data_IF_230721889898
#
_entry.id   IF_230721889898
#
_cell.length_a   1.000
_cell.length_b   1.000
_cell.length_c   1.000
_cell.angle_alpha   90.00
_cell.angle_beta   90.00
_cell.angle_gamma   90.00
#
_symmetry.space_group_name_H-M   'P 1'
#
loop_
_entity.id
_entity.type
_entity.pdbx_description
1 polymer ?
#
# COMPACT_ATOMS: atom_id res chain seq x y z
N UNK A 1 4.55 -19.03 -1.95
CA UNK A 1 3.12 -17.73 -2.95
C UNK A 1 2.79 -19.22 -3.45
N UNK A 2 1.36 -19.10 -3.87
CA UNK A 2 -0.10 -19.84 -4.21
C UNK A 2 -0.79 -19.12 -5.09
N UNK A 3 -1.34 -20.19 -5.89
CA UNK A 3 -2.27 -19.94 -6.71
C UNK A 3 -3.40 -18.75 -5.80
N UNK A 4 -3.66 -18.97 -4.65
CA UNK A 4 -4.38 -18.65 -3.80
C UNK A 4 -4.20 -17.11 -3.80
N UNK A 5 -3.05 -17.12 -3.04
CA UNK A 5 -2.23 -15.52 -3.11
C UNK A 5 -2.77 -14.58 -4.03
N UNK A 6 -2.43 -15.52 -5.18
CA UNK A 6 -2.66 -14.45 -7.22
C UNK A 6 -3.98 -14.42 -6.64
N UNK A 7 -4.94 -15.02 -6.36
CA UNK A 7 -6.66 -14.81 -6.80
C UNK A 7 -7.27 -14.21 -5.46
N UNK A 8 -6.50 -13.71 -4.60
CA UNK A 8 -6.88 -12.83 -3.33
C UNK A 8 -6.06 -11.43 -4.11
N UNK A 9 -4.48 -11.57 -4.13
CA UNK A 9 -4.40 -9.88 -4.97
C UNK A 9 -5.32 -9.39 -5.55
N UNK A 10 -6.09 -10.43 -7.11
CA UNK A 10 -6.78 -9.73 -8.41
C UNK A 10 -7.92 -9.93 -7.93
N UNK A 11 -8.94 -10.01 -6.60
CA UNK A 11 -10.30 -10.05 -5.90
C UNK A 11 -9.61 -8.89 -5.59
N UNK A 12 -8.62 -8.56 -4.65
CA UNK A 12 -8.95 -6.75 -4.06
C UNK A 12 -8.83 -6.00 -5.31
N UNK A 13 -8.26 -6.37 -6.05
CA UNK A 13 -7.57 -5.48 -7.49
C UNK A 13 -8.97 -5.18 -7.41
N UNK A 14 -9.75 -5.48 -7.43
CA UNK A 14 -11.32 -6.10 -8.93
C UNK A 14 -11.98 -4.93 -7.86
N UNK A 15 -11.99 -4.85 -6.66
CA UNK A 15 -13.15 -3.56 -6.12
C UNK A 15 -12.29 -1.73 -6.90
N UNK A 16 -11.55 -1.89 -7.22
CA UNK A 16 -10.72 -0.66 -7.63
C UNK A 16 -11.10 0.70 -6.72
N UNK A 17 -10.38 0.05 -5.28
CA UNK A 17 -11.04 1.60 -4.58
C UNK A 17 -9.99 2.70 -4.73
N UNK A 18 -8.83 2.68 -5.11
CA UNK A 18 -7.72 3.52 -5.82
C UNK A 18 -8.59 4.26 -7.41
N UNK A 19 -9.63 4.12 -7.93
CA UNK A 19 -10.13 4.77 -8.76
C UNK A 19 -9.51 4.68 -10.14
N UNK A 20 -8.11 3.99 -10.25
CA UNK A 20 -7.72 3.05 -11.15
C UNK A 20 -7.05 2.36 -11.14
N UNK A 21 -7.80 1.08 -12.21
CA UNK A 21 -6.90 -0.16 -12.31
C UNK A 21 -5.79 -0.46 -12.44
N UNK A 22 -4.78 -0.05 -12.70
CA UNK A 22 -3.33 -0.05 -12.87
C UNK A 22 -2.79 0.09 -11.05
N UNK A 23 -3.32 1.22 -10.49
CA UNK A 23 -2.92 1.74 -8.75
C UNK A 23 -3.84 0.64 -8.30
N UNK A 24 -4.81 -0.18 -8.67
CA UNK A 24 -6.08 -1.18 -7.52
C UNK A 24 -4.63 -1.96 -7.58
N UNK A 25 -4.24 -2.54 -8.50
CA UNK A 25 -3.36 -3.70 -9.28
C UNK A 25 -2.21 -3.83 -8.19
N UNK A 26 -1.28 -2.83 -8.54
CA UNK A 26 -0.34 -2.12 -8.02
C UNK A 26 0.06 -2.41 -6.19
N UNK A 27 -1.34 -1.80 -5.89
CA UNK A 27 -1.62 -1.89 -3.83
C UNK A 27 -2.04 -3.22 -3.59
N UNK A 28 -2.69 -4.04 -4.52
CA UNK A 28 -3.03 -5.29 -4.34
C UNK A 28 -2.09 -5.89 -4.15
N UNK A 29 -0.92 -6.20 -5.34
CA UNK A 29 -0.18 -7.05 -5.48
C UNK A 29 0.75 -6.61 -4.29
N UNK A 30 1.16 -5.62 -3.96
CA UNK A 30 1.96 -5.24 -2.98
C UNK A 30 1.37 -5.68 -1.44
N UNK A 31 0.30 -5.48 -1.36
CA UNK A 31 0.12 -6.40 -0.40
C UNK A 31 -0.29 -7.72 0.01
N UNK A 32 -0.23 -8.70 -0.80
CA UNK A 32 -0.53 -9.67 -1.75
C UNK A 32 0.44 -10.73 -1.17
N UNK A 33 1.91 -10.13 -1.89
CA UNK A 33 3.10 -10.57 -2.20
C UNK A 33 4.28 -10.26 -0.97
N UNK A 34 4.12 -8.83 -0.95
CA UNK A 34 5.20 -8.30 -0.18
C UNK A 34 5.13 -8.50 1.51
N UNK A 35 4.20 -8.02 1.84
CA UNK A 35 3.59 -8.54 3.47
C UNK A 35 4.65 -9.43 4.27
N UNK A 36 5.01 -10.59 3.48
CA UNK A 36 5.14 -12.17 3.94
C UNK A 36 6.49 -12.14 3.61
N UNK A 37 7.02 -11.32 3.09
CA UNK A 37 8.41 -11.02 2.48
C UNK A 37 9.74 -10.76 3.04
N UNK A 38 10.79 -10.87 3.73
CA UNK A 38 12.04 -10.21 3.88
C UNK A 38 12.30 -8.61 3.78
N UNK A 39 12.49 -7.69 4.07
CA UNK A 39 12.87 -6.64 3.21
C UNK A 39 13.84 -6.53 2.09
N UNK A 40 15.06 -7.24 1.97
CA UNK A 40 15.76 -7.36 1.00
C UNK A 40 14.89 -8.06 -0.12
N UNK A 41 13.83 -8.71 0.16
CA UNK A 41 13.38 -9.29 -1.07
C UNK A 41 12.33 -8.31 -1.59
N UNK A 42 11.99 -7.42 -0.82
CA UNK A 42 11.07 -6.29 -1.44
C UNK A 42 11.12 -5.58 -2.56
N UNK A 43 12.75 -5.06 -2.97
CA UNK A 43 12.79 -4.32 -3.92
C UNK A 43 12.76 -5.01 -5.27
N UNK A 44 13.09 -6.22 -5.39
CA UNK A 44 12.92 -7.29 -6.03
C UNK A 44 11.74 -7.55 -6.45
N UNK A 45 10.77 -7.70 -5.73
CA UNK A 45 9.00 -8.07 -6.08
C UNK A 45 8.33 -7.24 -6.36
N UNK A 46 8.70 -5.96 -5.53
CA UNK A 46 7.89 -4.74 -6.26
C UNK A 46 8.15 -4.30 -7.88
N UNK A 47 9.86 -4.38 -7.92
CA UNK A 47 10.02 -3.95 -9.63
C UNK A 47 9.27 -5.18 -10.78
N UNK A 48 8.98 -6.39 -10.20
CA UNK A 48 8.68 -7.48 -10.55
C UNK A 48 7.31 -6.99 -11.16
N UNK A 49 6.34 -6.75 -10.10
CA UNK A 49 4.96 -6.52 -10.00
C UNK A 49 5.04 -4.85 -10.90
N UNK A 50 6.15 -4.03 -10.85
CA UNK A 50 5.97 -2.52 -11.47
C UNK A 50 6.01 -3.25 -13.30
N UNK A 51 6.89 -3.86 -13.27
CA UNK A 51 6.73 -4.51 -14.93
C UNK A 51 5.85 -5.13 -15.72
N UNK A 52 5.38 -6.35 -14.54
CA UNK A 52 5.03 -7.10 -15.55
C UNK A 52 3.09 -6.41 -15.24
N UNK A 53 2.64 -5.85 -13.88
CA UNK A 53 1.17 -5.58 -13.49
C UNK A 53 1.39 -3.50 -14.61
N UNK A 54 2.17 -3.50 -14.23
CA UNK A 54 1.82 -1.68 -14.05
C UNK A 54 2.53 -0.76 -15.38
N UNK A 55 3.63 -1.60 -15.83
CA UNK A 55 4.80 -1.36 -16.82
C UNK A 55 4.85 -0.03 -16.68
N UNK A 56 6.86 -0.40 -17.18
CA UNK A 56 8.06 0.15 -16.57
C UNK A 56 7.41 1.50 -17.15
N UNK A 57 6.94 3.02 -17.81
CA UNK A 57 6.87 3.71 -17.93
C UNK A 57 5.55 4.62 -17.25
N UNK A 58 4.60 3.71 -16.85
CA UNK A 58 3.68 4.43 -16.19
C UNK A 58 3.43 4.44 -15.04
N UNK A 59 4.55 3.79 -13.76
CA UNK A 59 4.49 3.51 -12.76
C UNK A 59 4.85 5.53 -11.50
N UNK A 60 6.26 5.84 -12.29
CA UNK A 60 6.15 6.83 -11.77
C UNK A 60 5.00 7.99 -11.24
N UNK A 61 4.81 8.20 -12.70
CA UNK A 61 3.60 9.12 -13.04
C UNK A 61 2.27 8.80 -11.94
N UNK A 62 1.66 7.45 -12.12
CA UNK A 62 0.68 6.39 -11.27
C UNK A 62 1.31 6.99 -9.68
N UNK A 63 2.53 6.45 -9.19
CA UNK A 63 2.66 6.57 -7.67
C UNK A 63 2.71 8.06 -7.17
N UNK A 64 2.84 9.22 -7.83
CA UNK A 64 2.91 10.42 -7.47
C UNK A 64 1.88 11.14 -7.52
N UNK A 65 0.96 10.47 -8.13
CA UNK A 65 -0.84 11.09 -7.45
C UNK A 65 -0.78 10.42 -6.20
N UNK A 66 -1.09 10.89 -5.36
CA UNK A 66 -1.94 10.32 -4.24
C UNK A 66 -3.39 9.40 -3.81
N UNK A 67 -3.23 8.72 -3.22
CA UNK A 67 -4.85 8.14 -3.17
C UNK A 67 -5.81 9.15 -2.68
N UNK A 68 -7.04 8.85 -3.41
CA UNK A 68 -8.14 9.26 -3.43
C UNK A 68 -8.97 9.47 -1.76
N UNK A 69 -9.02 10.65 -0.99
CA UNK A 69 -9.51 10.54 0.17
C UNK A 69 -11.11 9.89 -0.01
N UNK A 70 -11.22 8.74 1.14
CA UNK A 70 -12.31 8.03 1.26
C UNK A 70 -13.39 9.80 1.58
N UNK A 71 -15.21 9.28 0.92
CA UNK A 71 -15.88 10.30 1.06
C UNK A 71 -16.49 10.64 2.33
N UNK A 72 -16.56 9.00 3.48
CA UNK A 72 -17.16 9.83 4.44
C UNK A 72 -16.22 8.76 5.68
N UNK A 73 -16.10 9.35 6.77
CA UNK A 73 -15.91 9.02 8.16
C UNK A 73 -14.35 9.75 7.74
N UNK A 74 -14.04 9.53 9.12
CA UNK A 74 -12.62 10.46 9.84
C UNK A 74 -11.42 9.73 9.64
N UNK A 75 -10.87 10.07 8.60
CA UNK A 75 -9.48 9.80 7.78
C UNK A 75 -8.17 10.88 8.59
N UNK A 76 -7.30 10.27 8.87
CA UNK A 76 -5.60 10.50 8.66
C UNK A 76 -4.86 9.66 7.35
N UNK A 77 -3.62 11.31 7.34
CA UNK A 77 -2.98 10.69 6.12
C UNK A 77 -1.52 10.30 6.92
N UNK A 78 -1.16 8.63 6.65
CA UNK A 78 -0.10 8.19 6.84
C UNK A 78 0.71 7.17 6.29
N UNK A 79 1.87 7.77 5.86
CA UNK A 79 2.68 6.99 5.14
C UNK A 79 2.19 6.49 3.56
N UNK A 80 1.45 7.94 2.98
CA UNK A 80 0.87 7.74 1.80
C UNK A 80 -0.59 6.83 1.91
N UNK A 81 -0.98 6.76 2.86
CA UNK A 81 -2.17 5.84 3.22
C UNK A 81 -3.37 6.81 3.64
N UNK A 82 -4.73 6.36 3.15
CA UNK A 82 -5.43 6.96 3.90
C UNK A 82 -6.05 6.17 5.41
N UNK A 83 -5.54 6.27 6.78
CA UNK A 83 -6.15 5.47 7.45
C UNK A 83 -7.42 6.05 8.20
N UNK A 84 -8.29 5.21 8.69
CA UNK A 84 -9.78 5.34 9.31
C UNK A 84 -9.14 5.69 11.12
N UNK A 85 -9.62 6.81 11.32
CA UNK A 85 -8.87 7.16 12.75
C UNK A 85 -10.52 7.32 13.74
N UNK A 86 -10.16 6.83 14.50
CA UNK A 86 -10.84 6.84 15.71
C UNK A 86 -11.75 8.24 16.61
N UNK A 87 -12.16 8.02 17.77
CA UNK A 87 -13.09 9.50 18.44
C UNK A 87 -11.70 10.03 18.75
N UNK A 88 -10.55 9.64 19.07
CA UNK A 88 -9.03 9.71 19.82
C UNK A 88 -8.29 10.89 19.08
N UNK A 89 -8.14 11.82 19.20
CA UNK A 89 -6.97 12.17 18.39
C UNK A 89 -5.43 11.58 18.32
N UNK A 90 -4.82 11.38 17.14
CA UNK A 90 -3.35 11.04 17.07
C UNK A 90 -2.79 11.63 17.90
N UNK A 91 -2.15 11.01 19.02
CA UNK A 91 -0.55 11.48 19.56
C UNK A 91 0.40 10.71 19.16
N UNK A 92 1.87 11.63 18.88
CA UNK A 92 3.17 11.07 18.10
C UNK A 92 3.45 10.92 19.54
N UNK A 93 4.46 9.84 20.23
CA UNK A 93 5.32 9.72 21.29
C UNK A 93 6.85 10.57 20.78
N UNK A 94 7.17 11.15 22.03
CA UNK A 94 8.60 11.89 21.58
C UNK A 94 9.34 10.77 21.88
N UNK A 95 9.35 9.84 22.11
CA UNK A 95 10.59 8.27 22.33
C UNK A 95 10.68 8.04 20.94
N UNK A 96 9.41 7.75 20.04
CA UNK A 96 9.84 6.68 18.99
C UNK A 96 10.17 7.01 18.18
N UNK A 97 11.11 6.40 17.88
CA UNK A 97 12.66 6.60 16.42
C UNK A 97 12.04 6.31 15.24
N UNK A 98 12.12 6.85 14.28
CA UNK A 98 11.35 6.86 12.92
C UNK A 98 12.72 6.13 12.28
N UNK A 99 13.15 5.14 12.27
CA UNK A 99 14.15 4.58 11.40
C UNK A 99 13.71 4.58 10.12
N UNK A 100 14.72 4.57 8.87
CA UNK A 100 14.09 3.86 7.62
C UNK A 100 13.59 2.72 7.57
N UNK A 101 13.97 1.66 7.99
CA UNK A 101 12.99 0.30 8.31
C UNK A 101 12.05 0.46 8.89
N UNK A 102 11.86 1.42 10.17
CA UNK A 102 11.03 1.48 10.78
C UNK A 102 9.33 2.31 9.78
N UNK A 103 9.77 3.06 9.18
CA UNK A 103 9.23 3.29 8.57
C UNK A 103 8.52 3.03 6.95
N UNK A 104 9.22 2.01 6.45
CA UNK A 104 9.67 1.10 5.65
C UNK A 104 8.22 -0.03 6.17
N UNK A 105 8.13 -0.37 7.53
CA UNK A 105 7.47 -1.56 8.25
C UNK A 105 6.36 -0.53 8.56
N UNK A 106 5.89 0.88 8.72
CA UNK A 106 4.92 1.18 9.11
C UNK A 106 4.01 1.66 7.70
N UNK A 107 4.66 1.73 6.98
CA UNK A 107 3.97 2.06 5.21
C UNK A 107 3.41 0.58 4.80
N UNK A 108 4.10 -0.87 5.33
CA UNK A 108 3.61 -1.48 4.68
C UNK A 108 2.53 -2.20 5.96
N UNK A 109 2.28 -1.77 7.10
CA UNK A 109 1.35 -2.03 7.87
C UNK A 109 -0.08 -1.03 7.30
N UNK A 110 0.16 0.07 7.07
CA UNK A 110 -0.63 1.00 6.61
C UNK A 110 -1.62 0.77 5.19
N UNK A 111 -0.68 0.62 4.55
CA UNK A 111 -1.11 -0.52 3.39
C UNK A 111 -2.49 -1.12 3.70
N UNK A 112 -1.91 -2.13 4.61
CA UNK A 112 -2.89 -3.32 5.12
C UNK A 112 -4.10 -2.90 5.50
N UNK A 113 -4.48 -1.48 6.17
CA UNK A 113 -5.35 -1.43 7.07
C UNK A 113 -5.68 0.37 6.32
N UNK A 114 -5.48 -0.04 5.55
CA UNK A 114 -6.21 1.25 4.29
C UNK A 114 -7.60 1.10 3.77
N UNK A 115 -8.62 2.19 3.64
CA UNK A 115 -9.81 1.85 3.41
C UNK A 115 -9.77 1.57 1.63
#
# INVERSE_FOLDING_TARGET
FSLRTLCRALKQASFNQQGSISRSLYESFCLSFLTQLDRSSHPVVENLICQHIVGKSKIKSMLKHALPQPLEGKYLQFEGYWLSSGHKDPVAPDGYVLTPSVRANLRDLARVVSA
#
